data_IF_499481899574
#
_entry.id   IF_499481899574
#
_cell.length_a   1.000
_cell.length_b   1.000
_cell.length_c   1.000
_cell.angle_alpha   90.00
_cell.angle_beta   90.00
_cell.angle_gamma   90.00
#
_symmetry.space_group_name_H-M   'P 1'
#
loop_
_entity.id
_entity.type
_entity.pdbx_description
1 polymer ?
#
# COMPACT_ATOMS: atom_id res chain seq x y z
N UNK A 1 24.83 5.58 -4.51
CA UNK A 1 22.39 6.11 -3.82
C UNK A 1 22.21 5.12 -3.25
N UNK A 2 21.68 5.70 -1.77
CA UNK A 2 21.55 4.23 -1.30
C UNK A 2 19.58 4.49 -1.56
N UNK A 3 19.54 2.82 -2.46
CA UNK A 3 18.34 2.43 -2.86
C UNK A 3 17.50 2.57 -1.60
N UNK A 4 16.80 3.73 -2.21
CA UNK A 4 15.00 3.15 -1.16
C UNK A 4 13.98 2.68 -1.52
N UNK A 5 13.17 1.76 -0.91
CA UNK A 5 12.65 0.97 -0.60
C UNK A 5 11.12 1.93 -0.52
N UNK A 6 10.02 1.31 -1.63
CA UNK A 6 8.64 2.18 -1.17
C UNK A 6 7.76 0.97 -0.98
N UNK A 7 7.01 1.14 -0.32
CA UNK A 7 5.83 0.37 0.56
C UNK A 7 4.43 0.90 1.00
N UNK A 8 3.57 0.31 0.31
CA UNK A 8 1.99 0.93 1.58
C UNK A 8 1.49 -0.22 1.94
N UNK A 9 1.04 0.16 3.41
CA UNK A 9 0.35 0.25 4.66
C UNK A 9 -0.84 0.04 4.74
N UNK A 10 -1.69 -0.53 4.77
CA UNK A 10 -3.16 -0.43 5.45
C UNK A 10 -3.45 0.42 7.00
N UNK A 11 -3.94 1.33 7.10
CA UNK A 11 -3.75 2.16 8.58
C UNK A 11 -4.65 1.29 9.21
N UNK A 12 -5.44 0.80 9.40
CA UNK A 12 -6.54 -0.12 9.69
C UNK A 12 -5.60 -1.35 10.38
N UNK A 13 -4.26 -1.75 10.25
CA UNK A 13 -3.66 -2.64 10.59
C UNK A 13 -2.62 -2.13 11.45
N UNK A 14 -2.44 -0.58 11.54
CA UNK A 14 -1.84 -0.21 12.15
C UNK A 14 -2.46 0.28 13.63
N UNK A 15 -3.55 0.16 13.26
CA UNK A 15 -4.47 1.09 14.50
C UNK A 15 -5.01 -0.39 15.60
N UNK A 16 -5.01 -1.66 14.64
CA UNK A 16 -4.90 -2.64 15.50
C UNK A 16 -3.60 -3.49 15.92
N UNK A 17 -2.51 -2.67 15.79
CA UNK A 17 -1.45 -3.29 16.24
C UNK A 17 -0.39 -1.80 17.11
N UNK A 18 0.12 -1.67 17.90
CA UNK A 18 1.02 -0.92 18.35
C UNK A 18 2.49 -0.82 17.77
N UNK A 19 3.01 -1.75 17.12
CA UNK A 19 3.63 -1.86 15.85
C UNK A 19 4.03 -2.40 14.60
N UNK A 20 3.85 -2.18 13.75
CA UNK A 20 3.39 -2.79 12.25
C UNK A 20 4.63 -3.22 11.33
N UNK A 21 5.17 -4.76 11.07
CA UNK A 21 6.26 -4.96 10.58
C UNK A 21 6.35 -5.22 9.09
N UNK A 22 6.88 -3.95 8.46
CA UNK A 22 7.28 -4.11 7.08
C UNK A 22 8.10 -5.66 6.56
N UNK A 23 7.71 -5.85 5.49
CA UNK A 23 8.76 -6.98 5.39
C UNK A 23 9.36 -6.78 4.09
N UNK A 24 10.75 -6.56 4.18
CA UNK A 24 11.94 -5.89 3.10
C UNK A 24 12.17 -7.18 1.69
N UNK A 25 12.41 -6.68 0.59
CA UNK A 25 13.03 -7.66 -0.08
C UNK A 25 14.14 -8.49 0.21
N UNK A 26 15.12 -8.19 0.99
CA UNK A 26 16.42 -9.15 1.68
C UNK A 26 15.77 -10.29 2.62
N UNK A 27 14.56 -10.55 2.88
CA UNK A 27 13.48 -11.08 3.83
C UNK A 27 13.71 -10.65 5.44
N UNK A 28 14.27 -9.32 5.29
CA UNK A 28 14.30 -9.01 6.81
C UNK A 28 13.17 -8.42 7.13
N UNK A 29 12.94 -7.71 8.30
CA UNK A 29 12.05 -6.81 8.79
C UNK A 29 12.07 -5.60 9.06
N UNK A 30 11.41 -4.49 9.11
CA UNK A 30 11.82 -3.46 9.30
C UNK A 30 10.35 -2.67 10.13
N UNK A 31 10.62 -2.43 11.30
CA UNK A 31 9.15 -1.96 12.04
C UNK A 31 8.77 -0.75 12.34
N UNK A 32 7.53 -0.58 11.91
CA UNK A 32 6.71 1.09 11.90
C UNK A 32 6.51 1.36 13.32
N UNK A 33 6.06 2.72 13.33
CA UNK A 33 5.52 3.15 14.58
C UNK A 33 4.90 4.23 14.39
N UNK A 34 3.76 4.71 13.89
CA UNK A 34 2.85 6.21 13.34
C UNK A 34 3.19 7.24 13.80
N UNK A 35 3.29 8.47 13.36
CA UNK A 35 2.85 9.94 13.74
C UNK A 35 2.39 10.91 12.30
N UNK A 36 1.19 11.13 12.53
CA UNK A 36 0.19 11.96 11.43
C UNK A 36 0.69 12.71 10.20
N UNK A 37 0.47 12.49 9.20
CA UNK A 37 1.13 13.37 7.98
C UNK A 37 -0.12 13.14 6.92
N UNK A 38 -0.36 14.42 6.06
CA UNK A 38 -1.69 14.60 4.78
C UNK A 38 -1.41 14.18 3.47
N UNK A 39 -2.02 13.54 2.67
CA UNK A 39 -2.07 13.27 1.30
C UNK A 39 -3.02 12.63 0.04
N UNK A 40 -3.00 11.88 -0.60
CA UNK A 40 -4.17 11.44 -1.19
C UNK A 40 -3.77 10.31 -2.15
N UNK A 41 -4.55 9.02 -2.76
CA UNK A 41 -4.46 7.89 -3.62
C UNK A 41 -5.56 7.24 -3.58
N UNK A 42 -6.02 6.17 -4.62
CA UNK A 42 -7.50 5.74 -4.72
C UNK A 42 -7.29 3.68 -4.60
N UNK A 43 -8.21 3.59 -4.31
CA UNK A 43 -8.60 2.55 -3.95
C UNK A 43 -9.99 1.75 -3.99
N UNK A 44 -10.34 0.22 -3.55
CA UNK A 44 -11.45 -0.63 -3.73
C UNK A 44 -12.17 -0.08 -3.01
N UNK A 45 -12.55 0.06 -2.07
CA UNK A 45 -13.35 0.85 -1.34
C UNK A 45 -14.53 1.69 -1.54
N UNK A 46 -14.24 2.34 -3.07
CA UNK A 46 -14.92 3.27 -3.47
C UNK A 46 -14.95 4.48 -2.97
N UNK A 47 -13.62 5.19 -3.15
CA UNK A 47 -13.29 6.46 -3.06
C UNK A 47 -11.71 6.83 -3.33
N UNK A 48 -11.42 8.05 -3.59
CA UNK A 48 -10.02 8.52 -2.94
C UNK A 48 -9.43 7.62 -1.59
N UNK A 49 -8.29 7.31 -1.60
CA UNK A 49 -8.15 6.73 -0.11
C UNK A 49 -6.96 7.59 0.12
N UNK A 50 -7.35 8.33 1.77
CA UNK A 50 -6.53 9.44 1.96
C UNK A 50 -4.64 8.82 2.28
N UNK A 51 -3.97 8.92 2.36
CA UNK A 51 -2.64 9.05 2.75
C UNK A 51 -2.61 9.71 4.10
N UNK A 52 -2.83 9.05 5.23
CA UNK A 52 -2.62 9.29 6.55
C UNK A 52 -1.43 9.73 7.51
N UNK A 53 -0.40 9.08 6.92
CA UNK A 53 0.58 9.40 7.25
C UNK A 53 2.01 8.34 6.01
N UNK A 54 3.42 9.23 6.52
CA UNK A 54 4.60 8.23 5.44
C UNK A 54 5.59 8.64 6.50
N UNK A 55 6.12 7.37 6.77
CA UNK A 55 6.85 6.99 7.74
C UNK A 55 8.42 6.36 6.91
N UNK A 56 9.65 6.67 7.67
CA UNK A 56 10.48 6.36 7.08
C UNK A 56 11.27 5.23 7.68
N UNK A 57 11.58 4.04 7.91
CA UNK A 57 12.29 3.09 8.93
C UNK A 57 13.48 2.71 7.92
N UNK A 58 14.02 1.59 8.56
CA UNK A 58 15.41 0.72 7.86
C UNK A 58 14.86 -0.89 7.87
N UNK A 59 15.09 -1.66 7.10
CA UNK A 59 15.35 -2.71 7.70
C UNK A 59 16.71 -3.55 8.50
N UNK A 60 15.97 -3.76 9.69
CA UNK A 60 16.70 -4.13 10.89
C UNK A 60 18.29 -5.19 10.01
N UNK A 61 17.80 -6.46 8.87
CA UNK A 61 18.85 -7.07 8.32
C UNK A 61 20.00 -6.10 7.13
N UNK A 62 19.59 -5.50 6.27
CA UNK A 62 19.97 -5.41 5.37
C UNK A 62 20.14 -3.85 5.55
N UNK A 63 19.95 -2.98 6.24
CA UNK A 63 19.57 -1.82 6.63
C UNK A 63 19.33 -0.59 5.36
N UNK A 64 18.57 -1.47 4.87
CA UNK A 64 18.00 -0.78 3.28
C UNK A 64 16.87 0.53 4.30
N UNK A 65 16.78 1.59 3.51
CA UNK A 65 15.51 2.49 4.00
C UNK A 65 14.70 2.36 3.76
N UNK A 66 13.58 2.16 3.81
CA UNK A 66 12.28 1.77 3.60
C UNK A 66 10.95 3.20 4.04
N UNK A 67 10.65 3.55 2.67
CA UNK A 67 9.29 4.78 2.85
C UNK A 67 8.14 4.43 2.68
N UNK A 68 7.45 4.69 4.07
CA UNK A 68 6.35 3.79 4.19
C UNK A 68 5.09 4.94 4.04
N UNK A 69 4.25 4.76 2.92
CA UNK A 69 2.68 5.34 3.12
C UNK A 69 1.97 4.48 3.90
N UNK A 70 1.39 5.43 4.59
CA UNK A 70 0.32 4.69 5.37
C UNK A 70 -1.36 5.37 5.13
N UNK A 71 -2.30 4.49 4.51
CA UNK A 71 -3.32 4.53 4.11
C UNK A 71 -4.42 4.54 4.85
N UNK A 72 -5.38 5.18 4.50
CA UNK A 72 -6.91 5.34 5.77
C UNK A 72 -7.01 3.97 5.67
N UNK A 73 -7.61 3.65 6.86
CA UNK A 73 -8.63 2.81 6.98
C UNK A 73 -8.18 1.25 6.36
N UNK A 74 -8.91 0.38 5.62
CA UNK A 74 -8.50 -0.77 5.00
C UNK A 74 -8.75 -0.22 3.75
N UNK A 75 -7.88 -0.23 2.35
CA UNK A 75 -8.19 0.02 1.50
C UNK A 75 -8.29 -1.38 0.59
N UNK A 76 -8.26 -2.12 0.88
CA UNK A 76 -8.54 -3.50 0.19
C UNK A 76 -7.53 -3.50 -0.86
N UNK A 77 -7.43 -3.05 -2.39
CA UNK A 77 -6.47 -2.98 -3.06
C UNK A 77 -6.43 -1.06 -3.95
N UNK A 78 -5.00 -1.14 -4.23
CA UNK A 78 -4.44 -0.02 -4.75
C UNK A 78 -4.13 -0.06 -6.25
N UNK A 79 -4.80 0.89 -6.98
CA UNK A 79 -4.50 0.84 -8.56
C UNK A 79 -3.45 1.81 -8.95
N UNK A 80 -2.21 1.63 -8.95
CA UNK A 80 -1.25 2.27 -9.36
C UNK A 80 -0.85 2.12 -10.72
N UNK A 81 0.15 3.47 -11.66
CA UNK A 81 0.00 3.99 -12.89
C UNK A 81 1.61 4.36 -13.08
N UNK A 82 2.44 2.86 -13.88
CA UNK A 82 4.13 3.26 -14.22
C UNK A 82 4.18 3.53 -15.40
N UNK A 83 3.55 4.40 -16.85
CA UNK A 83 3.79 4.36 -17.75
C UNK A 83 2.12 3.99 -18.35
N UNK A 84 2.56 3.05 -18.82
CA UNK A 84 1.12 2.83 -19.85
C UNK A 84 0.96 1.26 -18.96
N UNK A 85 1.52 1.22 -17.79
CA UNK A 85 1.40 -0.43 -16.98
C UNK A 85 0.95 -0.05 -16.00
N UNK A 86 -0.46 -0.78 -16.16
CA UNK A 86 -1.15 -0.73 -14.26
C UNK A 86 -0.83 -1.46 -13.71
N UNK A 87 -0.99 -1.40 -12.22
CA UNK A 87 -0.67 -2.35 -11.44
C UNK A 87 -1.22 -2.80 -10.27
N UNK A 88 -2.56 -3.39 -10.02
CA UNK A 88 -3.06 -3.68 -8.90
C UNK A 88 -2.01 -4.19 -7.57
N UNK A 89 -1.63 -3.32 -6.91
CA UNK A 89 -1.10 -3.47 -5.40
C UNK A 89 -1.81 -3.75 -4.16
N UNK A 90 -1.84 -5.25 -3.76
CA UNK A 90 -2.44 -4.92 -2.21
C UNK A 90 -1.26 -4.63 -0.97
N UNK A 91 -1.78 -3.24 -0.37
CA UNK A 91 -1.29 -2.96 0.84
C UNK A 91 -0.87 -3.89 1.87
N UNK A 92 0.07 -3.72 2.90
CA UNK A 92 0.55 -4.82 3.51
C UNK A 92 -0.77 -4.56 4.82
N UNK A 93 -0.99 -5.54 5.62
CA UNK A 93 -1.80 -5.38 6.47
C UNK A 93 -3.41 -5.25 5.93
N UNK A 94 -3.68 -5.47 4.40
CA UNK A 94 -5.02 -5.22 4.12
C UNK A 94 -5.93 -6.96 4.24
N UNK A 95 -6.93 -6.77 4.38
CA UNK A 95 -7.85 -7.68 4.58
C UNK A 95 -8.24 -8.40 3.27
N UNK A 96 -7.78 -7.83 1.99
CA UNK A 96 -8.31 -8.49 1.15
C UNK A 96 -7.39 -9.98 0.66
N UNK A 97 -7.95 -10.73 -0.34
CA UNK A 97 -7.34 -11.65 -0.70
C UNK A 97 -5.82 -11.22 -1.84
N UNK A 98 -4.71 -11.85 -1.62
CA UNK A 98 -3.74 -11.80 -2.52
C UNK A 98 -4.35 -11.64 -3.69
N UNK A 99 -3.13 -10.69 -4.55
CA UNK A 99 -3.47 -10.60 -6.14
C UNK A 99 -2.97 -11.88 -7.02
N UNK A 100 -2.20 -12.74 -6.04
CA UNK A 100 -1.84 -13.98 -6.76
C UNK A 100 -2.58 -14.83 -6.88
N UNK A 101 -3.89 -14.69 -5.92
CA UNK A 101 -4.40 -15.38 -5.62
C UNK A 101 -6.43 -15.25 -6.54
N UNK A 102 -5.99 -14.12 -7.21
CA UNK A 102 -6.94 -13.42 -7.82
C UNK A 102 -7.11 -14.09 -9.67
N UNK A 103 -8.44 -14.34 -9.79
CA UNK A 103 -8.41 -15.05 -11.39
C UNK A 103 -8.42 -13.54 -12.25
N UNK A 104 -7.88 -13.98 -13.66
CA UNK A 104 -7.91 -12.93 -14.20
C UNK A 104 -9.02 -11.81 -14.70
N UNK A 105 -10.35 -12.49 -14.69
CA UNK A 105 -11.63 -11.85 -14.80
C UNK A 105 -12.02 -11.05 -12.78
N UNK A 106 -11.71 -11.42 -12.06
CA UNK A 106 -11.88 -10.80 -10.83
C UNK A 106 -10.57 -9.57 -10.57
N UNK A 107 -9.56 -9.93 -11.34
CA UNK A 107 -8.45 -8.61 -11.24
C UNK A 107 -8.85 -7.70 -12.48
N UNK A 108 -9.33 -7.99 -13.79
CA UNK A 108 -10.04 -7.18 -14.59
C UNK A 108 -11.06 -6.19 -14.04
N UNK A 109 -11.86 -7.19 -13.41
CA UNK A 109 -13.06 -6.58 -12.87
C UNK A 109 -12.74 -5.33 -11.73
N UNK A 110 -11.81 -5.62 -10.65
CA UNK A 110 -11.25 -4.69 -9.76
C UNK A 110 -10.83 -3.75 -10.42
N UNK A 111 -10.02 -3.67 -11.64
CA UNK A 111 -9.02 -2.64 -12.13
C UNK A 111 -10.83 -1.28 -12.82
N UNK A 112 -11.19 -1.97 -13.54
CA UNK A 112 -12.60 -1.72 -14.26
C UNK A 112 -13.79 -0.84 -13.32
N UNK A 113 -13.28 -1.45 -11.90
CA UNK A 113 -14.66 -0.32 -10.79
C UNK A 113 -13.42 0.64 -10.30
N UNK A 114 -12.19 0.46 -9.87
CA UNK A 114 -11.29 1.70 -9.63
C UNK A 114 -11.77 2.71 -10.81
N UNK A 115 -11.37 2.23 -12.06
CA UNK A 115 -11.03 3.33 -13.03
C UNK A 115 -12.84 4.40 -13.36
N UNK A 116 -13.56 3.82 -12.75
CA UNK A 116 -15.37 4.00 -13.15
C UNK A 116 -15.14 5.48 -12.01
N UNK A 117 -14.56 5.22 -10.57
CA UNK A 117 -14.20 5.92 -9.53
C UNK A 117 -13.17 6.91 -9.62
N UNK A 118 -12.39 7.05 -10.79
CA UNK A 118 -11.05 7.69 -10.85
C UNK A 118 -11.89 9.37 -11.64
N UNK A 119 -11.48 10.38 -11.14
CA UNK A 119 -12.09 11.60 -11.77
C UNK A 119 -11.31 11.37 -13.20
N UNK A 120 -12.34 11.79 -14.08
CA UNK A 120 -11.30 11.90 -15.49
C UNK A 120 -10.66 13.64 -15.14
N UNK A 121 -9.54 13.80 -15.47
CA UNK A 121 -8.41 14.69 -15.44
C UNK A 121 -8.41 16.15 -15.89
#
# INVERSE_FOLDING_TARGET
MSEKLYTMVAGGALEANSTFNVRCNCGGNAPITPESVAGYGYSKKGGPTKIVDRLETKCLNCNTGIVVSVLEGDPGYVLTKHGNKEMLFLPQGSTSKPVAELTVGEHEAIIQEMKKNMPDE
#
